data_IF_252816350153
#
_entry.id   IF_252816350153
#
_cell.length_a   1.000
_cell.length_b   1.000
_cell.length_c   1.000
_cell.angle_alpha   90.00
_cell.angle_beta   90.00
_cell.angle_gamma   90.00
#
_symmetry.space_group_name_H-M   'P 1'
#
loop_
_entity.id
_entity.type
_entity.pdbx_description
1 polymer ?
#
# COMPACT_ATOMS: atom_id res chain seq x y z
N UNK A 1 -2.37 21.18 6.06
CA UNK A 1 -2.18 19.87 7.32
C UNK A 1 -2.05 20.45 8.57
N UNK A 2 -2.91 20.25 9.27
CA UNK A 2 -2.95 20.13 10.84
C UNK A 2 -1.97 18.96 11.61
N UNK A 3 -1.34 19.83 12.29
CA UNK A 3 -0.41 18.53 13.35
C UNK A 3 -1.10 16.84 13.27
N UNK A 4 -2.09 17.25 13.52
CA UNK A 4 -3.05 15.16 13.48
C UNK A 4 -2.52 14.55 12.75
N UNK A 5 -3.21 15.58 11.40
CA UNK A 5 -2.75 14.89 9.84
C UNK A 5 -1.12 14.55 9.54
N UNK A 6 -0.11 15.26 10.14
CA UNK A 6 1.23 15.34 9.83
C UNK A 6 1.43 13.98 10.79
N UNK A 7 1.37 13.69 11.95
CA UNK A 7 1.18 12.28 13.07
C UNK A 7 0.58 11.24 12.02
N UNK A 8 -0.49 11.40 11.46
CA UNK A 8 -1.08 10.18 10.97
C UNK A 8 -0.36 9.42 9.59
N UNK A 9 0.15 10.64 8.80
CA UNK A 9 0.77 10.53 7.68
C UNK A 9 2.36 10.03 7.74
N UNK A 10 2.72 10.32 8.89
CA UNK A 10 4.02 9.76 9.65
C UNK A 10 3.84 8.37 9.87
N UNK A 11 2.82 7.82 10.86
CA UNK A 11 2.36 7.05 11.30
C UNK A 11 2.16 5.30 10.09
N UNK A 12 1.64 6.01 8.47
CA UNK A 12 0.86 5.30 7.59
C UNK A 12 2.31 5.18 7.08
N UNK A 13 3.31 6.11 6.73
CA UNK A 13 4.32 5.73 6.24
C UNK A 13 5.21 5.16 6.68
N UNK A 14 5.63 5.20 8.40
CA UNK A 14 6.72 4.02 8.70
C UNK A 14 5.55 2.43 8.96
N UNK A 15 4.61 2.32 8.92
CA UNK A 15 3.67 1.26 8.85
C UNK A 15 3.63 0.27 7.35
N UNK A 16 3.64 1.15 6.47
CA UNK A 16 3.28 0.86 5.08
C UNK A 16 5.19 0.84 4.24
N UNK A 17 6.20 1.26 4.91
CA UNK A 17 7.16 0.67 4.99
C UNK A 17 7.59 -0.61 5.10
N UNK A 18 7.25 -1.03 6.41
CA UNK A 18 7.44 -2.24 6.69
C UNK A 18 6.97 -3.48 6.30
N UNK A 19 5.37 -3.42 5.97
CA UNK A 19 5.01 -3.74 4.71
C UNK A 19 5.64 -3.86 3.27
N UNK A 20 5.92 -2.93 2.54
CA UNK A 20 7.29 -2.82 1.76
C UNK A 20 8.11 -3.64 1.62
N UNK A 21 8.52 -3.86 2.99
CA UNK A 21 10.06 -4.17 3.43
C UNK A 21 9.92 -6.10 3.18
N UNK A 22 8.64 -6.63 4.15
CA UNK A 22 8.11 -7.45 3.86
C UNK A 22 7.65 -8.50 2.65
N UNK A 23 6.83 -7.57 1.58
CA UNK A 23 6.09 -7.89 0.56
C UNK A 23 7.30 -8.09 -0.33
N UNK A 24 8.49 -7.43 -0.31
CA UNK A 24 9.58 -7.54 -1.20
C UNK A 24 10.72 -8.78 -1.01
N UNK A 25 10.33 -9.49 0.31
CA UNK A 25 10.95 -10.66 0.12
C UNK A 25 10.07 -12.27 0.10
N UNK A 26 8.85 -12.06 0.34
CA UNK A 26 7.86 -12.82 0.68
C UNK A 26 6.78 -12.75 -0.92
N UNK A 27 6.62 -12.04 -1.80
CA UNK A 27 6.25 -11.62 -2.97
C UNK A 27 6.61 -11.43 -3.93
N UNK A 28 6.82 -12.83 -4.86
CA UNK A 28 7.66 -12.66 -6.19
C UNK A 28 6.88 -11.43 -6.69
N UNK A 29 7.28 -10.40 -7.45
CA UNK A 29 7.29 -9.50 -8.09
C UNK A 29 7.00 -8.14 -7.71
N UNK A 30 6.89 -8.56 -6.82
CA UNK A 30 6.16 -6.80 -5.65
C UNK A 30 7.90 -6.05 -6.03
N UNK A 31 7.15 -4.78 -6.62
CA UNK A 31 8.00 -3.92 -6.90
C UNK A 31 8.47 -2.64 -4.86
N UNK A 32 7.02 -2.32 -5.02
CA UNK A 32 6.53 -1.15 -4.08
C UNK A 32 5.23 -0.77 -3.82
N UNK A 33 4.95 -0.44 -2.55
CA UNK A 33 4.08 0.44 -2.14
C UNK A 33 3.77 1.87 -1.92
N UNK A 34 2.67 2.35 -2.24
CA UNK A 34 2.30 3.71 -1.90
C UNK A 34 0.81 3.49 -1.57
N UNK A 35 0.31 4.99 -0.72
CA UNK A 35 -0.99 5.50 -0.22
C UNK A 35 -1.24 6.60 -0.64
N UNK A 36 -2.90 6.95 -0.29
CA UNK A 36 -3.40 8.03 -0.71
C UNK A 36 -4.37 8.00 0.33
N UNK A 37 -4.45 9.53 0.87
CA UNK A 37 -5.52 9.30 1.91
C UNK A 37 -5.96 10.84 2.01
N UNK A 38 -7.52 11.02 2.13
CA UNK A 38 -7.97 12.05 2.91
C UNK A 38 -8.08 11.65 4.36
N UNK A 39 -7.35 12.53 5.08
CA UNK A 39 -6.99 13.22 6.60
C UNK A 39 -8.49 13.58 7.44
N UNK A 40 -9.35 13.56 6.75
CA UNK A 40 -11.10 13.93 7.68
C UNK A 40 -11.53 12.30 7.49
N UNK A 41 -10.93 11.36 6.98
CA UNK A 41 -12.01 10.26 6.77
C UNK A 41 -10.78 8.86 6.94
N UNK A 42 -9.35 8.68 7.16
CA UNK A 42 -8.50 7.89 6.78
C UNK A 42 -9.39 6.71 6.79
N UNK A 43 -10.04 6.08 7.66
CA UNK A 43 -10.09 4.38 7.62
C UNK A 43 -11.33 4.02 6.46
N UNK A 44 -11.99 5.58 6.11
CA UNK A 44 -12.90 5.35 4.93
C UNK A 44 -12.03 5.74 3.41
N UNK A 45 -11.21 6.15 3.69
CA UNK A 45 -10.81 7.28 2.55
C UNK A 45 -9.04 6.84 1.89
N UNK A 46 -8.47 6.19 2.57
CA UNK A 46 -7.26 5.49 2.31
C UNK A 46 -7.03 4.67 1.08
N UNK A 47 -6.37 4.75 0.49
CA UNK A 47 -6.18 4.16 -1.27
C UNK A 47 -4.66 3.76 -1.14
N UNK A 48 -4.33 2.44 -1.28
CA UNK A 48 -3.13 2.01 -1.06
C UNK A 48 -3.37 1.09 -2.61
N UNK A 49 -1.89 1.67 -3.36
CA UNK A 49 -1.28 0.63 -4.64
C UNK A 49 -0.12 -0.24 -4.62
N UNK A 50 -0.26 -1.70 -4.33
CA UNK A 50 0.59 -2.21 -4.54
C UNK A 50 1.23 -2.61 -6.12
N UNK A 51 2.78 -2.16 -6.58
CA UNK A 51 3.13 -2.12 -7.67
C UNK A 51 3.65 -3.45 -7.81
N UNK A 52 3.76 -4.03 -8.99
CA UNK A 52 4.26 -5.50 -9.29
C UNK A 52 5.02 -4.84 -10.87
N UNK A 53 5.85 -5.71 -11.02
CA UNK A 53 6.79 -5.81 -12.46
C UNK A 53 6.53 -6.65 -13.38
N UNK A 54 6.18 -7.71 -12.61
CA UNK A 54 5.10 -8.79 -13.71
C UNK A 54 4.05 -9.62 -13.48
N UNK A 55 2.97 -9.02 -13.16
CA UNK A 55 1.52 -9.24 -12.47
C UNK A 55 0.87 -10.46 -12.95
N UNK A 56 1.69 -11.28 -14.54
CA UNK A 56 1.02 -12.70 -15.34
C UNK A 56 1.24 -13.50 -14.15
N UNK A 57 2.08 -13.79 -12.65
CA UNK A 57 2.17 -14.70 -11.96
C UNK A 57 1.57 -14.37 -10.82
N UNK A 58 1.09 -13.41 -10.01
CA UNK A 58 0.67 -12.70 -8.55
C UNK A 58 -0.69 -12.60 -8.54
N UNK A 59 -1.50 -12.97 -10.00
CA UNK A 59 -3.14 -12.77 -9.77
C UNK A 59 -3.48 -14.36 -9.31
N UNK A 60 -3.03 -15.19 -9.97
CA UNK A 60 -2.96 -16.36 -10.21
C UNK A 60 -2.09 -17.93 -8.62
N UNK A 61 -1.37 -16.90 -7.57
CA UNK A 61 -0.76 -17.37 -6.57
C UNK A 61 -1.72 -16.82 -4.93
N UNK A 62 -2.73 -16.40 -5.72
CA UNK A 62 -3.71 -15.65 -3.62
C UNK A 62 -1.83 -14.83 -3.36
N UNK A 63 -1.37 -14.27 -3.97
CA UNK A 63 -0.68 -13.08 -3.02
C UNK A 63 -1.52 -12.10 -2.64
N UNK A 64 -2.44 -11.49 -3.02
CA UNK A 64 -3.54 -10.67 -2.68
C UNK A 64 -4.16 -10.67 -1.45
N UNK A 65 -4.58 -12.17 -1.40
CA UNK A 65 -4.58 -12.24 0.24
C UNK A 65 -3.34 -12.07 1.09
N UNK A 66 -2.55 -12.57 0.67
CA UNK A 66 -1.38 -12.29 1.61
C UNK A 66 -1.10 -10.83 2.34
N UNK A 67 -1.29 -9.96 1.13
CA UNK A 67 -1.36 -8.59 1.34
C UNK A 67 -2.30 -8.04 1.59
N UNK A 68 -3.62 -8.39 1.67
CA UNK A 68 -4.40 -7.82 1.80
C UNK A 68 -4.31 -8.17 3.92
N UNK A 69 -4.05 -9.26 4.11
CA UNK A 69 -3.53 -9.51 5.60
C UNK A 69 -2.72 -8.58 6.07
N UNK A 70 -1.71 -8.54 5.63
CA UNK A 70 -0.25 -8.14 5.98
C UNK A 70 -0.38 -6.56 5.94
N UNK A 71 -1.27 -5.81 5.24
CA UNK A 71 -1.72 -4.31 5.07
C UNK A 71 -2.68 -4.21 5.92
N UNK A 72 -3.76 -4.80 6.10
CA UNK A 72 -4.75 -4.62 7.04
C UNK A 72 -4.10 -4.66 8.40
N UNK A 73 -3.61 -5.50 9.07
CA UNK A 73 -2.75 -6.16 10.11
C UNK A 73 -1.37 -4.69 10.76
N UNK A 74 -0.53 -4.36 9.63
CA UNK A 74 0.17 -3.17 10.35
C UNK A 74 -0.66 -1.86 9.96
N UNK A 75 -1.72 -1.67 9.58
CA UNK A 75 -2.62 -0.57 9.30
C UNK A 75 -3.15 -0.38 11.18
N UNK A 76 -3.71 -1.68 11.09
CA UNK A 76 -4.52 -2.18 12.97
C UNK A 76 -3.43 -1.67 13.84
N UNK A 77 -2.55 -1.90 13.70
CA UNK A 77 -1.52 -1.68 14.87
C UNK A 77 -1.43 0.00 15.00
N UNK A 78 -1.87 0.88 14.19
CA UNK A 78 -1.69 2.76 14.43
C UNK A 78 -3.37 2.76 14.06
N UNK A 79 -4.19 2.18 14.70
CA UNK A 79 -5.32 2.53 14.73
C UNK A 79 -6.08 2.69 13.66
N UNK A 80 -5.57 2.29 12.90
CA UNK A 80 -6.63 2.27 11.05
C UNK A 80 -7.11 1.22 10.94
N UNK A 81 -8.32 0.73 11.36
CA UNK A 81 -9.18 0.18 11.48
C UNK A 81 -10.09 0.02 9.66
N UNK A 82 -9.72 -1.16 8.81
CA UNK A 82 -10.30 -0.59 7.25
C UNK A 82 -11.55 -1.94 7.68
N UNK A 83 -12.90 -1.75 7.37
CA UNK A 83 -13.89 -2.98 7.21
C UNK A 83 -13.69 -4.24 6.10
N UNK A 84 -13.41 -3.05 4.81
CA UNK A 84 -13.19 -4.01 3.73
C UNK A 84 -11.57 -3.72 3.15
N UNK A 85 -10.28 -4.11 3.32
CA UNK A 85 -9.62 -3.78 3.14
C UNK A 85 -9.29 -4.07 1.70
N UNK A 86 -10.42 -4.91 0.85
CA UNK A 86 -9.85 -5.08 -0.70
C UNK A 86 -10.87 -4.15 -1.36
N UNK A 87 -11.32 -3.16 -0.92
CA UNK A 87 -11.62 -1.75 -1.85
C UNK A 87 -11.04 -0.44 -1.75
N UNK A 88 -9.68 -1.00 -0.65
CA UNK A 88 -8.53 -0.08 -0.54
C UNK A 88 -7.57 -0.17 -0.71
N UNK A 89 -7.23 -1.38 -1.42
CA UNK A 89 -5.99 -1.89 -2.37
C UNK A 89 -6.25 -2.05 -3.43
N UNK A 90 -5.61 -1.73 -4.69
CA UNK A 90 -5.28 -2.15 -6.03
C UNK A 90 -3.88 -2.09 -6.39
N UNK A 91 -3.87 -3.19 -7.25
CA UNK A 91 -2.54 -3.76 -7.86
C UNK A 91 -2.21 -3.21 -9.46
N UNK A 92 -1.24 -2.23 -9.39
CA UNK A 92 -0.86 -1.90 -10.47
C UNK A 92 0.82 -3.10 -11.23
N UNK A 93 0.73 -2.70 -12.83
CA UNK A 93 1.77 -3.74 -13.21
C UNK A 93 2.90 -2.82 -13.98
N UNK A 94 2.68 -1.04 -13.29
CA UNK A 94 3.42 0.15 -14.17
C UNK A 94 2.86 0.05 -15.31
N UNK A 95 2.36 0.71 -16.37
CA UNK A 95 2.93 1.18 -17.58
C UNK A 95 3.62 2.01 -17.27
N UNK A 96 5.12 1.49 -18.61
CA UNK A 96 6.23 2.01 -19.05
C UNK A 96 6.57 3.51 -18.77
N UNK A 97 5.14 4.39 -19.31
CA UNK A 97 5.19 5.25 -19.62
C UNK A 97 4.92 6.07 -18.38
N UNK A 98 4.54 5.47 -17.19
CA UNK A 98 5.19 6.51 -15.58
C UNK A 98 6.16 6.35 -14.79
N UNK A 99 7.20 5.43 -15.17
CA UNK A 99 8.64 5.29 -14.67
C UNK A 99 9.13 6.77 -14.89
N UNK A 100 8.92 7.27 -16.01
CA UNK A 100 9.22 8.39 -15.98
C UNK A 100 9.53 10.22 -15.10
N UNK A 101 8.42 9.63 -14.22
CA UNK A 101 7.88 10.66 -12.84
C UNK A 101 8.74 11.02 -11.90
N UNK A 102 9.34 9.40 -11.73
CA UNK A 102 9.50 8.95 -10.28
C UNK A 102 10.95 8.78 -9.78
N UNK A 103 11.85 9.34 -11.09
CA UNK A 103 13.37 9.64 -11.09
C UNK A 103 13.59 11.17 -10.69
N UNK A 104 12.59 12.15 -10.27
CA UNK A 104 13.31 13.50 -9.89
C UNK A 104 11.97 13.77 -9.04
N UNK A 105 12.54 13.41 -7.80
CA UNK A 105 12.32 13.36 -6.61
C UNK A 105 12.59 13.20 -4.71
#
# INVERSE_FOLDING_TARGET
>A
MKKSDKKIEQNIRESLTQVCEIAQENVEGFEWISHKVHYGNVAGSIQITCMFTEFRNAKMAKHDEYLYQLIQQSLSLIDIDIKDIRRHVDFDNGNPYEKSKRSMA
#
